data_IF_315302397935
#
_entry.id   IF_315302397935
#
_cell.length_a   1.000
_cell.length_b   1.000
_cell.length_c   1.000
_cell.angle_alpha   90.00
_cell.angle_beta   90.00
_cell.angle_gamma   90.00
#
_symmetry.space_group_name_H-M   'P 1'
#
loop_
_entity.id
_entity.type
_entity.pdbx_description
1 polymer ?
#
# COMPACT_ATOMS: atom_id res chain seq x y z
N UNK A 1 5.25 -20.93 -43.02
CA UNK A 1 5.88 -19.16 -42.62
C UNK A 1 5.91 -18.89 -41.17
N UNK A 2 6.54 -19.49 -40.64
CA UNK A 2 6.92 -19.47 -39.28
C UNK A 2 7.28 -18.22 -38.80
N UNK A 3 6.14 -16.98 -38.15
CA UNK A 3 6.98 -16.46 -37.15
C UNK A 3 7.96 -16.19 -36.36
N UNK A 4 8.92 -15.87 -36.21
CA UNK A 4 9.61 -16.03 -34.95
C UNK A 4 9.07 -14.88 -33.78
N UNK A 5 8.71 -15.17 -32.82
CA UNK A 5 8.61 -14.30 -31.63
C UNK A 5 10.21 -13.70 -31.20
N UNK A 6 10.21 -12.40 -31.56
CA UNK A 6 11.17 -11.93 -30.67
C UNK A 6 11.05 -11.99 -29.11
N UNK A 7 12.39 -12.44 -28.39
CA UNK A 7 12.02 -12.31 -26.98
C UNK A 7 12.12 -10.78 -26.69
N UNK A 8 11.03 -10.51 -25.84
CA UNK A 8 10.57 -9.47 -25.20
C UNK A 8 11.75 -8.97 -24.36
N UNK A 9 12.35 -7.85 -24.45
CA UNK A 9 13.58 -7.11 -23.93
C UNK A 9 13.59 -7.34 -22.28
N UNK A 10 14.39 -7.85 -21.64
CA UNK A 10 14.35 -8.19 -20.22
C UNK A 10 14.44 -6.30 -19.68
N UNK A 11 13.91 -6.35 -18.98
CA UNK A 11 13.70 -5.17 -18.56
C UNK A 11 15.32 -5.00 -17.59
N UNK A 12 15.65 -4.30 -17.56
CA UNK A 12 16.93 -3.37 -16.79
C UNK A 12 16.48 -3.26 -15.02
N UNK A 13 17.18 -4.56 -14.37
CA UNK A 13 17.18 -4.13 -13.11
C UNK A 13 17.75 -2.71 -13.19
N UNK A 14 17.17 -2.14 -12.61
CA UNK A 14 17.65 -0.32 -11.54
C UNK A 14 18.81 -1.03 -10.90
N UNK A 15 19.88 0.07 -10.73
CA UNK A 15 20.53 -0.75 -9.50
C UNK A 15 19.78 -0.37 -8.16
N UNK A 16 20.07 -0.82 -7.41
CA UNK A 16 19.03 -0.76 -5.88
C UNK A 16 19.77 0.07 -5.18
N UNK A 17 19.06 1.64 -4.86
CA UNK A 17 19.74 2.27 -4.43
C UNK A 17 19.39 2.44 -2.99
N UNK A 18 20.44 2.34 -2.13
CA UNK A 18 20.03 1.79 -0.60
C UNK A 18 19.97 3.04 0.04
N UNK A 19 18.71 3.09 0.78
CA UNK A 19 17.93 4.37 1.62
C UNK A 19 19.12 5.07 2.05
N UNK A 20 19.33 6.61 2.12
CA UNK A 20 20.20 7.00 2.66
C UNK A 20 20.16 7.12 4.21
N UNK A 21 21.38 7.18 4.81
CA UNK A 21 21.11 6.68 6.28
C UNK A 21 20.77 8.03 6.89
N UNK A 22 19.32 8.15 7.65
CA UNK A 22 19.13 9.62 7.78
C UNK A 22 17.37 8.67 8.61
N UNK A 23 17.05 9.87 9.24
CA UNK A 23 15.48 9.49 10.02
C UNK A 23 14.80 10.08 9.58
N UNK A 24 13.94 9.30 9.07
CA UNK A 24 12.33 8.86 8.05
C UNK A 24 11.37 9.93 8.53
N UNK A 25 10.81 11.27 8.83
CA UNK A 25 9.54 11.26 9.22
C UNK A 25 8.01 10.82 8.33
N UNK A 26 7.79 9.87 8.77
CA UNK A 26 6.36 9.87 8.01
C UNK A 26 5.15 9.96 8.92
N UNK A 27 4.42 10.95 8.13
CA UNK A 27 2.40 10.89 8.69
C UNK A 27 1.86 10.01 8.16
N UNK A 28 0.71 9.44 9.37
CA UNK A 28 -0.26 8.65 8.59
C UNK A 28 -1.23 9.40 9.30
N UNK A 29 -1.54 9.39 7.95
CA UNK A 29 -3.03 10.21 7.99
C UNK A 29 -4.98 9.57 7.85
N UNK A 30 -4.59 8.96 9.03
CA UNK A 30 -5.79 8.27 9.51
C UNK A 30 -7.23 9.13 9.47
N UNK A 31 -8.03 9.20 8.09
CA UNK A 31 -8.50 10.34 7.91
C UNK A 31 -10.31 9.31 7.75
N UNK A 32 -11.73 10.13 7.93
CA UNK A 32 -12.83 9.56 7.44
C UNK A 32 -13.08 9.89 6.03
N UNK A 33 -13.24 9.59 5.09
CA UNK A 33 -13.19 9.87 3.71
C UNK A 33 -15.01 9.74 3.44
N UNK A 34 -15.59 10.92 2.67
CA UNK A 34 -16.72 10.98 2.48
C UNK A 34 -17.26 10.41 1.04
N UNK A 35 -18.13 9.06 1.41
CA UNK A 35 -18.64 8.17 0.16
C UNK A 35 -19.32 9.07 -0.81
N UNK A 36 -18.43 9.10 -2.17
CA UNK A 36 -18.62 9.47 -3.16
C UNK A 36 -18.27 11.03 -3.46
N UNK A 37 -17.66 11.61 -3.17
CA UNK A 37 -17.88 13.00 -2.46
C UNK A 37 -16.17 13.96 -2.43
N UNK A 38 -15.93 13.16 -3.98
CA UNK A 38 -14.52 13.60 -4.53
C UNK A 38 -14.00 14.94 -3.71
N UNK A 39 -15.07 15.88 -4.06
CA UNK A 39 -14.26 17.64 -3.70
C UNK A 39 -13.56 17.65 -2.19
N UNK A 40 -14.72 17.24 -1.40
CA UNK A 40 -14.52 17.34 0.12
C UNK A 40 -13.61 16.28 0.67
N UNK A 41 -12.98 15.27 -0.21
CA UNK A 41 -12.12 14.42 0.26
C UNK A 41 -11.10 15.20 -0.39
N UNK A 42 -11.10 15.72 -1.33
CA UNK A 42 -9.65 16.34 -2.12
C UNK A 42 -9.31 17.88 -0.74
N UNK A 43 -10.04 17.84 -0.51
CA UNK A 43 -9.78 19.49 0.59
C UNK A 43 -9.59 18.99 1.75
N UNK A 44 -9.87 18.00 2.20
CA UNK A 44 -9.34 17.15 3.23
C UNK A 44 -7.53 16.73 2.74
N UNK A 45 -7.74 16.13 2.08
CA UNK A 45 -6.03 15.86 1.41
C UNK A 45 -5.18 16.80 1.33
N UNK A 46 -5.86 17.69 0.81
CA UNK A 46 -5.12 18.84 0.45
C UNK A 46 -4.17 19.72 2.42
N UNK A 47 -5.56 19.95 3.07
CA UNK A 47 -5.19 20.29 4.52
C UNK A 47 -4.14 19.27 5.20
N UNK A 48 -4.32 18.04 5.23
CA UNK A 48 -3.38 17.14 5.88
C UNK A 48 -1.91 17.39 5.27
N UNK A 49 -1.83 17.62 3.85
CA UNK A 49 -0.65 17.64 3.50
C UNK A 49 0.35 18.98 3.85
N UNK A 50 -0.52 19.93 3.88
CA UNK A 50 -0.31 21.26 4.80
C UNK A 50 0.24 21.44 5.64
N UNK A 51 -0.52 20.62 6.61
CA UNK A 51 -0.08 20.43 8.11
C UNK A 51 1.44 19.47 8.64
N UNK A 52 1.19 18.01 7.34
CA UNK A 52 2.52 17.13 7.38
C UNK A 52 3.38 17.98 7.23
N UNK A 53 3.72 18.71 5.62
CA UNK A 53 4.65 19.85 5.07
C UNK A 53 5.10 21.05 6.61
N UNK A 54 4.39 21.26 6.94
CA UNK A 54 4.51 22.23 8.28
C UNK A 54 5.63 21.67 9.19
N UNK A 55 5.46 20.65 9.52
CA UNK A 55 5.41 19.37 10.83
C UNK A 55 6.83 18.72 10.25
N UNK A 56 7.32 18.82 9.03
CA UNK A 56 8.89 18.42 8.17
C UNK A 56 8.44 17.28 7.74
N UNK A 57 7.41 16.40 7.56
CA UNK A 57 7.18 15.24 7.24
C UNK A 57 7.69 15.08 5.47
N UNK A 58 8.99 13.71 5.35
CA UNK A 58 8.81 13.21 4.62
C UNK A 58 8.24 12.36 3.29
N UNK A 59 7.29 12.21 4.03
CA UNK A 59 5.84 10.92 3.07
C UNK A 59 5.04 10.90 4.20
N UNK A 60 3.54 11.19 3.31
CA UNK A 60 2.44 11.21 3.65
C UNK A 60 1.90 10.26 3.08
N UNK A 61 0.66 8.88 3.86
CA UNK A 61 -0.02 8.13 3.69
C UNK A 61 -1.14 8.56 3.72
N UNK A 62 -2.52 7.98 2.87
CA UNK A 62 -4.03 8.15 2.94
C UNK A 62 -4.28 6.90 2.57
N UNK A 63 -5.61 6.33 3.30
CA UNK A 63 -5.81 4.94 3.11
C UNK A 63 -6.29 4.30 1.98
N UNK A 64 -6.21 3.18 1.78
CA UNK A 64 -7.06 2.75 0.38
C UNK A 64 -8.61 3.80 0.19
N UNK A 65 -8.90 3.82 -1.17
CA UNK A 65 -9.61 4.61 -1.70
C UNK A 65 -9.98 6.20 -1.08
N UNK A 66 -9.31 6.79 -0.62
CA UNK A 66 -9.45 7.87 0.28
C UNK A 66 -9.64 8.96 -0.28
N UNK A 67 -10.05 8.98 -1.66
CA UNK A 67 -10.77 10.28 -2.72
C UNK A 67 -11.85 9.91 -2.59
N UNK A 68 -12.58 8.34 -2.56
CA UNK A 68 -14.06 8.57 -3.06
C UNK A 68 -14.63 7.67 -2.08
N UNK A 69 -14.28 7.04 -1.04
CA UNK A 69 -14.89 6.56 0.29
C UNK A 69 -14.84 4.62 -0.91
N UNK A 70 -15.38 4.11 0.69
CA UNK A 70 -14.94 2.10 -0.16
C UNK A 70 -16.30 1.73 -1.21
N UNK A 71 -17.54 2.20 0.18
CA UNK A 71 -19.13 1.38 -0.64
C UNK A 71 -19.18 1.71 -1.82
N UNK A 72 -18.87 2.00 -2.82
CA UNK A 72 -19.09 2.98 -4.08
C UNK A 72 -20.01 2.59 -4.90
N UNK A 73 -20.00 1.26 -5.12
CA UNK A 73 -21.07 0.27 -6.06
C UNK A 73 -21.06 0.76 -7.25
N UNK A 74 -22.52 1.25 -7.62
CA UNK A 74 -22.76 1.90 -9.11
C UNK A 74 -22.42 2.77 -9.55
N UNK A 75 -21.54 3.77 -8.68
CA UNK A 75 -21.11 5.11 -8.39
C UNK A 75 -19.71 5.28 -9.39
N UNK A 76 -18.97 3.57 -9.23
CA UNK A 76 -17.75 3.81 -9.63
C UNK A 76 -17.41 4.78 -10.25
N UNK A 77 -17.76 4.90 -11.65
CA UNK A 77 -17.65 5.32 -12.92
C UNK A 77 -17.35 6.87 -12.93
N UNK A 78 -18.38 7.37 -11.81
CA UNK A 78 -18.60 8.35 -12.08
C UNK A 78 -17.48 9.28 -10.74
N UNK A 79 -16.89 8.48 -10.40
CA UNK A 79 -15.98 8.90 -9.34
C UNK A 79 -14.54 8.40 -9.71
N UNK A 80 -14.52 7.64 -10.49
CA UNK A 80 -12.86 7.19 -11.45
C UNK A 80 -12.24 8.77 -11.61
N UNK A 81 -10.99 8.67 -11.95
CA UNK A 81 -9.88 9.56 -12.24
C UNK A 81 -9.05 9.01 -13.15
N UNK A 82 -8.29 9.05 -14.14
CA UNK A 82 -7.09 8.87 -14.77
C UNK A 82 -6.22 9.99 -13.67
N UNK A 83 -4.66 8.68 -13.84
CA UNK A 83 -3.78 9.30 -13.55
C UNK A 83 -3.57 11.04 -13.49
N UNK A 84 -4.03 11.58 -14.53
CA UNK A 84 -3.28 12.86 -15.30
C UNK A 84 -5.05 13.86 -14.92
N UNK A 85 -5.53 13.20 -14.42
CA UNK A 85 -6.76 14.32 -13.64
C UNK A 85 -6.14 15.31 -12.62
N UNK A 86 -7.41 16.43 -13.01
CA UNK A 86 -6.66 17.49 -12.31
C UNK A 86 -6.41 17.55 -10.87
N UNK A 87 -7.34 16.53 -10.23
CA UNK A 87 -7.19 16.59 -8.69
C UNK A 87 -6.19 16.06 -8.12
N UNK A 88 -5.65 14.92 -9.12
CA UNK A 88 -4.16 14.23 -8.91
C UNK A 88 -2.94 14.89 -9.10
N UNK A 89 -3.36 15.75 -10.11
CA UNK A 89 -2.07 16.90 -9.99
C UNK A 89 -1.95 17.90 -8.95
N UNK A 90 -3.44 18.19 -8.31
CA UNK A 90 -3.18 19.28 -7.59
C UNK A 90 -2.99 18.36 -5.97
N UNK A 91 -3.11 17.39 -5.89
CA UNK A 91 -2.38 16.84 -4.39
C UNK A 91 -0.89 16.58 -4.57
N UNK A 92 -0.04 16.04 -5.90
CA UNK A 92 1.07 16.08 -6.38
C UNK A 92 1.90 17.34 -6.46
N UNK A 93 1.11 18.32 -6.92
CA UNK A 93 1.72 19.78 -6.68
C UNK A 93 1.53 20.27 -5.04
N UNK A 94 0.38 20.07 -4.10
CA UNK A 94 0.19 20.03 -2.82
C UNK A 94 1.46 19.79 -1.88
N UNK A 95 2.00 18.58 -2.29
CA UNK A 95 3.04 17.38 -1.30
C UNK A 95 4.21 18.50 -2.05
N UNK A 96 4.49 18.97 -2.87
CA UNK A 96 6.03 19.13 -3.44
C UNK A 96 7.00 18.37 -3.21
N UNK A 97 8.43 18.48 -2.39
CA UNK A 97 9.34 17.54 -2.14
C UNK A 97 8.76 16.50 -1.54
N UNK A 98 8.34 16.84 -0.53
CA UNK A 98 7.48 15.52 0.62
C UNK A 98 6.56 14.40 -0.67
N UNK A 99 7.13 13.20 -0.41
CA UNK A 99 6.66 12.15 -0.60
C UNK A 99 5.08 11.98 -0.58
N UNK A 100 4.11 11.68 -1.58
CA UNK A 100 2.78 11.27 -0.88
C UNK A 100 2.55 9.91 -1.74
N UNK A 101 1.21 9.11 -0.73
CA UNK A 101 0.75 7.63 -0.92
C UNK A 101 -0.73 8.40 -0.72
N UNK A 102 -1.76 8.20 -1.87
CA UNK A 102 -2.91 7.95 -1.94
C UNK A 102 -3.93 6.89 -2.73
N UNK A 103 -5.07 6.96 -2.02
CA UNK A 103 -5.84 5.67 -2.55
C UNK A 103 -7.12 6.20 -3.19
N UNK A 104 -7.22 6.10 -4.64
CA UNK A 104 -8.05 6.50 -5.39
C UNK A 104 -8.79 5.24 -6.36
N UNK A 105 -9.94 5.68 -7.20
CA UNK A 105 -10.61 4.66 -8.37
C UNK A 105 -9.87 5.21 -9.33
N UNK A 106 -9.04 4.40 -9.82
CA UNK A 106 -8.46 4.38 -11.38
C UNK A 106 -9.14 4.08 -12.32
N UNK A 107 -9.62 5.44 -13.52
CA UNK A 107 -9.88 4.48 -14.80
C UNK A 107 -8.86 4.57 -15.51
N UNK A 108 -8.40 2.89 -15.94
CA UNK A 108 -7.74 2.56 -16.85
C UNK A 108 -8.27 2.36 -18.28
N UNK A 109 -7.32 1.81 -19.05
CA UNK A 109 -7.47 1.67 -20.56
C UNK A 109 -9.20 0.73 -20.78
N UNK A 110 -9.97 1.09 -21.98
CA UNK A 110 -11.26 0.26 -22.12
C UNK A 110 -12.28 0.51 -20.90
N UNK A 111 -12.00 1.49 -20.32
CA UNK A 111 -13.26 1.90 -19.41
C UNK A 111 -13.45 0.81 -17.48
N UNK A 112 -11.76 0.18 -17.77
CA UNK A 112 -11.36 -0.52 -16.74
C UNK A 112 -11.51 0.22 -15.60
N UNK A 113 -12.22 -0.08 -14.41
CA UNK A 113 -11.70 0.55 -12.93
C UNK A 113 -10.86 -0.14 -12.27
N UNK A 114 -10.06 0.29 -11.23
CA UNK A 114 -9.77 -0.10 -10.50
C UNK A 114 -9.22 0.12 -9.13
N UNK A 115 -9.62 -0.73 -7.73
CA UNK A 115 -9.26 0.09 -7.02
C UNK A 115 -7.37 -0.09 -6.43
N UNK A 116 -6.89 1.44 -7.09
CA UNK A 116 -5.56 1.72 -7.08
C UNK A 116 -5.11 2.79 -5.84
N UNK A 117 -3.61 2.55 -5.37
CA UNK A 117 -3.12 3.77 -4.71
C UNK A 117 -1.93 4.50 -5.54
N UNK A 118 -1.48 5.62 -5.69
CA UNK A 118 -0.08 5.93 -6.03
C UNK A 118 0.83 6.55 -5.24
N UNK A 119 1.90 6.24 -5.83
CA UNK A 119 3.45 6.90 -4.56
C UNK A 119 3.32 8.27 -5.90
N UNK A 120 3.89 9.40 -5.09
CA UNK A 120 4.26 10.44 -5.61
C UNK A 120 4.94 11.24 -5.11
N UNK A 121 6.61 11.63 -5.90
CA UNK A 121 7.29 12.74 -5.03
C UNK A 121 8.08 13.57 -5.83
N UNK A 122 8.54 14.74 -5.48
CA UNK A 122 8.96 15.43 -6.34
C UNK A 122 8.38 16.33 -7.52
N UNK A 123 7.35 16.28 -7.46
CA UNK A 123 5.73 16.70 -8.10
C UNK A 123 5.48 15.89 -9.85
N UNK A 124 5.77 14.01 -9.26
CA UNK A 124 5.51 13.21 -10.33
C UNK A 124 5.15 11.82 -9.38
N UNK A 125 3.76 11.47 -10.18
CA UNK A 125 4.15 10.49 -10.13
C UNK A 125 5.21 9.09 -10.57
N UNK A 126 5.52 8.34 -9.86
CA UNK A 126 6.50 7.27 -9.97
C UNK A 126 5.91 5.85 -9.92
N UNK A 127 5.11 5.58 -8.99
CA UNK A 127 4.49 4.37 -9.40
C UNK A 127 2.65 4.62 -9.15
N UNK A 128 1.79 3.30 -9.64
CA UNK A 128 0.48 2.87 -9.16
C UNK A 128 0.34 1.61 -9.39
N UNK A 129 0.14 1.08 -7.67
CA UNK A 129 -0.37 -0.31 -7.77
C UNK A 129 -1.95 -0.34 -7.53
N UNK A 130 -2.29 -1.40 -8.43
CA UNK A 130 -3.69 -1.86 -8.50
C UNK A 130 -3.84 -3.13 -7.84
N UNK A 131 -4.73 -3.11 -6.83
CA UNK A 131 -5.19 -4.01 -6.00
C UNK A 131 -5.21 -5.62 -6.81
N UNK A 132 -4.58 -6.26 -6.27
CA UNK A 132 -4.38 -7.67 -7.09
C UNK A 132 -5.38 -8.35 -6.66
N UNK A 133 -5.75 -8.64 -4.82
CA UNK A 133 -6.67 -9.35 -4.37
C UNK A 133 -7.47 -8.61 -4.38
N UNK A 134 -8.99 -8.54 -5.28
CA UNK A 134 -10.52 -8.10 -5.02
C UNK A 134 -11.46 -9.17 -4.07
N UNK A 135 -11.55 -9.06 -2.64
CA UNK A 135 -12.22 -9.67 -1.86
C UNK A 135 -13.95 -10.18 -2.60
N UNK A 136 -14.61 -11.14 -2.46
CA UNK A 136 -15.97 -11.77 -2.52
C UNK A 136 -16.25 -12.00 -1.74
N UNK A 137 -16.02 -12.07 -0.26
CA UNK A 137 -16.61 -12.82 0.66
C UNK A 137 -17.32 -11.87 1.62
N UNK A 138 -18.18 -12.67 2.34
CA UNK A 138 -18.94 -11.72 3.74
C UNK A 138 -19.72 -10.55 3.15
N UNK A 139 -18.89 -9.46 3.69
CA UNK A 139 -19.77 -7.66 3.13
C UNK A 139 -19.09 -7.40 1.92
N UNK A 140 -17.97 -7.81 1.42
CA UNK A 140 -17.22 -7.54 0.51
C UNK A 140 -17.60 -8.19 -1.00
N UNK A 141 -17.86 -7.13 -2.09
CA UNK A 141 -18.25 -7.24 -3.78
C UNK A 141 -17.46 -6.69 -4.48
N UNK A 142 -16.11 -6.40 -4.03
CA UNK A 142 -14.99 -5.50 -4.92
C UNK A 142 -15.10 -6.42 -6.64
N UNK A 143 -14.47 -7.79 -6.95
CA UNK A 143 -14.69 -7.79 -8.28
C UNK A 143 -16.02 -7.12 -9.02
N UNK A 144 -17.48 -7.64 -8.62
CA UNK A 144 -18.60 -6.75 -9.22
C UNK A 144 -18.08 -5.45 -10.16
N UNK A 145 -17.39 -4.66 -9.47
CA UNK A 145 -16.52 -3.16 -9.50
C UNK A 145 -15.66 -2.87 -10.26
N UNK A 146 -14.46 -3.49 -9.78
CA UNK A 146 -13.25 -3.46 -10.40
C UNK A 146 -12.75 -4.34 -10.64
N UNK A 147 -11.57 -4.22 -11.64
CA UNK A 147 -10.84 -4.96 -12.41
C UNK A 147 -9.50 -5.37 -11.47
N UNK A 148 -9.27 -6.74 -11.52
CA UNK A 148 -7.77 -7.20 -10.58
C UNK A 148 -6.91 -6.45 -11.35
N UNK A 149 -5.42 -5.89 -10.26
CA UNK A 149 -4.13 -5.66 -10.76
C UNK A 149 -3.17 -7.41 -10.71
N UNK A 150 -2.38 -7.02 -12.09
CA UNK A 150 -1.86 -8.17 -12.15
C UNK A 150 -0.29 -8.29 -11.73
N UNK A 151 0.15 -7.32 -10.75
CA UNK A 151 1.94 -7.59 -10.21
C UNK A 151 1.92 -6.81 -9.15
N UNK A 152 2.44 -7.55 -8.13
CA UNK A 152 3.29 -6.57 -6.94
C UNK A 152 4.40 -6.21 -7.73
N UNK A 153 5.20 -4.62 -7.61
CA UNK A 153 5.99 -4.51 -8.15
C UNK A 153 6.85 -3.34 -7.03
N UNK A 154 8.00 -3.45 -6.57
CA UNK A 154 8.70 -2.36 -5.78
C UNK A 154 9.38 -1.36 -6.72
N UNK A 155 9.43 -0.26 -6.21
CA UNK A 155 10.17 0.98 -7.07
C UNK A 155 11.13 1.50 -6.84
N UNK A 156 12.34 2.27 -6.84
CA UNK A 156 13.06 3.57 -6.20
C UNK A 156 12.25 4.38 -5.69
N UNK A 157 12.56 5.40 -4.79
CA UNK A 157 12.13 6.08 -3.92
C UNK A 157 13.71 7.72 -3.58
N UNK A 158 13.68 7.89 -3.69
CA UNK A 158 14.41 9.12 -3.02
C UNK A 158 14.37 9.04 -1.29
N UNK A 159 15.80 8.59 -1.04
CA UNK A 159 15.54 8.70 0.52
C UNK A 159 14.96 7.31 1.11
N UNK A 160 14.46 6.82 0.71
CA UNK A 160 13.07 5.94 1.02
C UNK A 160 14.07 3.95 0.75
N UNK A 161 14.45 4.05 -0.35
CA UNK A 161 15.03 2.68 -1.01
C UNK A 161 14.41 2.14 -2.12
N UNK A 162 13.73 0.67 -1.82
CA UNK A 162 12.57 0.33 -2.43
C UNK A 162 11.28 0.28 -1.78
N UNK A 163 10.57 0.92 -2.42
CA UNK A 163 9.53 1.17 -1.58
C UNK A 163 8.28 0.28 -2.36
N UNK A 164 7.64 -0.48 -1.77
CA UNK A 164 6.32 -1.12 -2.28
C UNK A 164 4.60 -0.96 -1.90
N UNK A 165 4.28 -1.03 -2.48
CA UNK A 165 2.51 -0.65 -2.01
C UNK A 165 2.09 -1.72 -2.15
N UNK A 166 0.74 -2.05 -1.36
CA UNK A 166 -0.28 -2.96 -1.44
C UNK A 166 -0.93 -2.49 -0.78
N UNK A 167 -2.50 -3.46 -1.24
CA UNK A 167 -3.76 -2.53 -0.74
C UNK A 167 -4.43 -3.59 0.10
N UNK A 168 -4.81 -3.26 1.00
CA UNK A 168 -5.77 -4.21 2.44
C UNK A 168 -6.14 -5.36 1.90
N UNK A 169 -6.53 -6.42 1.31
CA UNK A 169 -6.57 -7.97 1.01
C UNK A 169 -5.72 -7.99 0.32
N UNK A 170 -4.27 -7.56 -0.44
CA UNK A 170 -3.12 -7.71 -0.59
C UNK A 170 -2.50 -8.17 0.75
N UNK A 171 -2.84 -7.66 1.39
CA UNK A 171 -1.70 -7.53 2.31
C UNK A 171 -2.09 -8.92 3.60
N UNK A 172 -3.41 -9.84 3.27
CA UNK A 172 -3.55 -11.22 3.79
C UNK A 172 -3.10 -12.19 2.99
N UNK A 173 -2.67 -12.00 1.95
CA UNK A 173 -2.03 -13.07 0.94
C UNK A 173 -0.04 -13.16 1.06
N UNK A 174 -0.24 -14.41 1.11
CA UNK A 174 1.49 -14.62 0.97
C UNK A 174 2.25 -14.43 0.26
N UNK A 175 1.69 -14.72 -0.80
CA UNK A 175 2.41 -14.33 -2.53
C UNK A 175 2.52 -12.77 -2.52
N UNK A 176 2.04 -11.80 -1.74
CA UNK A 176 2.52 -10.38 -1.75
C UNK A 176 3.73 -10.00 -1.30
N UNK A 177 4.12 -11.06 0.11
CA UNK A 177 5.03 -10.81 0.84
C UNK A 177 6.18 -11.22 0.35
N UNK A 178 5.81 -12.85 -0.31
CA UNK A 178 7.09 -13.19 -1.25
C UNK A 178 7.47 -12.61 -2.28
N UNK A 179 7.06 -11.85 -2.87
CA UNK A 179 7.18 -10.97 -4.55
C UNK A 179 7.76 -10.06 -3.93
N UNK A 180 7.20 -9.51 -2.73
CA UNK A 180 8.07 -8.10 -2.16
C UNK A 180 8.94 -8.17 -1.49
N UNK A 181 9.56 -9.67 -1.33
CA UNK A 181 10.51 -10.29 -0.25
C UNK A 181 11.44 -10.22 -1.91
N UNK A 182 11.73 -10.83 -2.79
CA UNK A 182 11.94 -10.86 -4.01
C UNK A 182 12.34 -9.73 -5.09
N UNK A 183 11.34 -8.59 -4.94
CA UNK A 183 11.91 -7.28 -5.39
C UNK A 183 12.71 -6.48 -4.34
N UNK A 184 13.14 -7.46 -3.26
CA UNK A 184 14.02 -6.02 -2.15
C UNK A 184 13.86 -5.20 -1.39
N UNK A 185 12.10 -4.85 -0.77
CA UNK A 185 11.53 -3.97 -0.63
C UNK A 185 12.28 -3.64 1.07
N UNK A 186 12.41 -2.26 1.46
CA UNK A 186 13.20 -1.74 2.73
C UNK A 186 11.45 -0.91 3.22
N UNK A 187 10.49 -0.27 2.18
CA UNK A 187 9.46 0.11 3.07
C UNK A 187 8.35 -0.31 2.31
N UNK A 188 7.25 -1.03 3.01
CA UNK A 188 6.11 -1.84 2.62
C UNK A 188 5.04 -0.91 3.09
N UNK A 189 4.28 -0.51 1.92
CA UNK A 189 3.01 0.63 2.66
C UNK A 189 1.90 -0.17 2.53
N UNK A 190 0.82 -0.35 3.31
CA UNK A 190 -0.53 -1.06 3.24
C UNK A 190 -1.52 0.08 3.44
N UNK A 191 -1.76 0.57 2.21
CA UNK A 191 -3.51 1.40 3.12
C UNK A 191 -4.57 0.43 2.79
N UNK A 192 -5.57 0.34 3.43
CA UNK A 192 -6.12 -0.18 4.26
C UNK A 192 -7.49 0.79 3.97
N UNK A 193 -8.84 -0.28 4.07
CA UNK A 193 -10.33 0.05 4.14
C UNK A 193 -10.70 -0.84 5.14
N UNK A 194 -10.10 -0.91 6.43
CA UNK A 194 -10.75 -2.36 7.19
C UNK A 194 -11.52 -2.02 7.95
N UNK A 195 -13.45 -2.40 8.09
CA UNK A 195 -14.00 -2.25 9.20
C UNK A 195 -13.66 -3.37 10.36
N UNK A 196 -14.25 -2.42 11.90
CA UNK A 196 -14.75 -3.01 12.46
C UNK A 196 -14.82 -4.64 12.99
N UNK A 197 -14.23 -5.95 12.59
CA UNK A 197 -14.64 -7.04 12.78
C UNK A 197 -14.08 -8.18 14.02
N UNK A 198 -15.06 -8.91 14.37
CA UNK A 198 -14.24 -9.57 15.42
C UNK A 198 -14.55 -9.62 16.65
N UNK A 199 -15.39 -8.05 16.99
CA UNK A 199 -15.64 -7.59 18.48
C UNK A 199 -15.65 -8.26 19.71
N UNK A 200 -14.78 -8.27 20.58
CA UNK A 200 -14.75 -8.81 21.58
C UNK A 200 -14.42 -7.96 22.95
N UNK A 201 -15.09 -7.33 23.30
CA UNK A 201 -15.45 -6.23 24.70
C UNK A 201 -14.42 -5.01 23.52
N UNK A 202 -13.19 -4.79 24.24
CA UNK A 202 -12.30 -3.42 23.90
C UNK A 202 -11.72 -4.13 22.25
N UNK A 203 -12.17 -5.13 22.36
CA UNK A 203 -10.37 -6.00 20.95
C UNK A 203 -11.24 -6.39 19.94
N UNK A 204 -10.53 -5.82 18.40
CA UNK A 204 -11.17 -5.74 17.40
C UNK A 204 -10.11 -7.05 16.71
N UNK A 205 -10.57 -8.35 16.60
CA UNK A 205 -10.12 -9.09 15.92
C UNK A 205 -9.41 -8.41 14.36
N UNK A 206 -10.12 -7.61 13.44
CA UNK A 206 -9.39 -7.57 12.29
C UNK A 206 -8.05 -6.68 12.90
N UNK A 207 -8.11 -6.11 13.53
CA UNK A 207 -7.05 -4.82 13.81
C UNK A 207 -5.92 -5.62 14.22
N UNK A 208 -6.18 -6.69 15.46
CA UNK A 208 -5.21 -7.40 15.96
C UNK A 208 -4.36 -8.59 14.98
N UNK A 209 -5.19 -8.76 13.30
CA UNK A 209 -4.79 -9.75 12.67
C UNK A 209 -3.94 -8.75 11.57
N UNK A 210 -4.34 -7.04 11.35
CA UNK A 210 -3.34 -6.46 10.47
C UNK A 210 -2.07 -6.22 11.73
N UNK A 211 -2.11 -5.72 12.98
CA UNK A 211 -1.06 -5.88 13.90
C UNK A 211 -0.09 -7.07 13.52
N UNK A 212 -1.04 -7.85 13.77
CA UNK A 212 0.05 -9.98 13.86
C UNK A 212 0.89 -9.27 12.03
N UNK A 213 -0.17 -9.40 11.06
CA UNK A 213 0.47 -9.43 9.57
C UNK A 213 1.85 -8.54 9.80
N UNK A 214 1.97 -7.26 9.88
CA UNK A 214 2.79 -6.17 9.79
C UNK A 214 4.13 -6.50 10.70
N UNK A 215 3.59 -7.05 12.07
CA UNK A 215 5.22 -7.28 12.13
C UNK A 215 5.63 -8.62 11.70
N UNK A 216 5.03 -9.59 11.79
CA UNK A 216 5.74 -10.64 11.08
C UNK A 216 5.99 -10.79 9.95
N UNK A 217 5.52 -9.77 8.69
CA UNK A 217 5.82 -9.35 6.97
C UNK A 217 7.43 -8.32 7.34
N UNK A 218 7.19 -7.63 8.55
CA UNK A 218 8.26 -6.46 8.79
C UNK A 218 9.61 -7.37 9.18
N UNK A 219 9.78 -8.48 9.87
CA UNK A 219 10.22 -9.18 10.19
C UNK A 219 11.20 -9.93 9.38
N UNK A 220 10.38 -10.92 8.56
CA UNK A 220 10.54 -11.82 7.03
C UNK A 220 11.08 -11.08 6.13
N UNK A 221 10.77 -9.62 5.58
CA UNK A 221 11.10 -8.97 4.85
C UNK A 221 12.32 -8.33 5.60
N UNK A 222 12.67 -8.20 6.66
CA UNK A 222 13.74 -7.34 7.29
C UNK A 222 13.58 -5.69 6.32
N UNK A 223 12.12 -5.23 6.52
CA UNK A 223 11.76 -3.96 5.74
C UNK A 223 10.29 -3.21 7.56
N UNK A 224 10.53 -1.61 6.54
CA UNK A 224 9.95 -1.30 7.77
C UNK A 224 8.48 -1.15 6.93
N UNK A 225 7.25 -1.14 7.89
CA UNK A 225 6.04 -1.71 7.30
C UNK A 225 5.12 -0.84 8.07
N UNK A 226 4.09 -0.02 7.18
CA UNK A 226 3.38 1.38 7.32
C UNK A 226 1.94 0.10 7.05
N UNK A 227 0.72 0.77 8.08
CA UNK A 227 -0.17 0.60 7.68
C UNK A 227 -1.20 1.32 8.05
N UNK A 228 -1.92 2.17 6.80
CA UNK A 228 -2.50 3.24 7.42
C UNK A 228 -3.85 3.14 6.83
N UNK A 229 -4.91 3.03 7.43
CA UNK A 229 -6.37 2.59 7.56
C UNK A 229 -7.38 3.64 7.87
N UNK A 230 -8.48 4.00 7.42
CA UNK A 230 -10.11 4.81 7.67
C UNK A 230 -9.80 4.74 8.99
N UNK A 231 -10.98 5.80 9.38
CA UNK A 231 -11.78 5.69 10.70
C UNK A 231 -12.96 6.00 9.93
N UNK A 232 -13.93 6.33 11.04
CA UNK A 232 -16.02 6.42 10.76
C UNK A 232 -16.58 5.51 10.43
N UNK A 233 -18.07 6.07 9.99
CA UNK A 233 -18.93 5.20 9.28
C UNK A 233 -19.04 5.22 7.96
N UNK A 234 -19.27 3.90 7.70
CA UNK A 234 -19.78 3.99 5.94
C UNK A 234 -20.76 2.92 5.91
N UNK A 235 -21.77 3.05 5.23
CA UNK A 235 -22.85 2.35 4.58
C UNK A 235 -23.04 1.54 5.94
N UNK A 236 -23.10 1.87 7.24
CA UNK A 236 -23.60 1.07 8.26
C UNK A 236 -22.49 0.09 8.76
N UNK A 237 -21.16 0.38 8.22
CA UNK A 237 -19.83 -0.43 8.79
C UNK A 237 -19.24 0.78 9.96
N UNK A 238 -18.58 0.60 11.11
CA UNK A 238 -17.72 1.32 11.52
C UNK A 238 -16.00 1.01 11.09
N UNK A 239 -15.24 1.75 11.03
CA UNK A 239 -13.60 1.58 10.41
C UNK A 239 -12.93 2.36 11.65
N UNK A 240 -11.82 1.59 12.05
CA UNK A 240 -11.30 1.60 13.41
C UNK A 240 -9.99 2.18 13.22
N UNK A 241 -9.53 3.03 12.42
CA UNK A 241 -8.44 2.73 12.09
C UNK A 241 -7.12 2.14 12.89
N UNK A 242 -6.35 2.78 13.62
CA UNK A 242 -5.64 1.84 14.28
C UNK A 242 -4.30 2.06 13.26
N UNK A 243 -3.78 2.82 12.81
CA UNK A 243 -2.75 3.27 11.97
C UNK A 243 -1.76 2.62 12.25
N UNK A 244 -0.53 1.77 11.71
CA UNK A 244 0.50 1.74 12.60
C UNK A 244 1.84 1.55 11.57
N UNK A 245 3.26 1.55 12.07
CA UNK A 245 4.36 1.64 11.71
C UNK A 245 5.28 -0.09 12.66
N UNK A 246 5.59 -0.33 11.66
CA UNK A 246 6.12 -1.46 13.03
C UNK A 246 7.73 -1.38 11.68
N UNK A 247 8.78 -1.23 13.00
CA UNK A 247 10.29 -1.65 12.51
C UNK A 247 10.65 -2.89 11.61
N UNK A 248 11.97 -2.74 11.39
CA UNK A 248 12.29 -4.39 10.48
C UNK A 248 12.58 -5.59 11.23
N UNK A 249 12.34 -4.69 12.58
CA UNK A 249 12.71 -6.80 13.56
C UNK A 249 11.40 -6.26 14.08
N UNK A 250 10.18 -6.20 13.57
CA UNK A 250 8.99 -6.32 13.75
C UNK A 250 8.37 -5.91 15.49
N UNK A 251 8.81 -5.20 15.64
CA UNK A 251 8.69 -3.80 16.97
C UNK A 251 7.85 -2.75 16.05
N UNK A 252 6.62 -2.71 16.83
CA UNK A 252 5.85 -1.53 16.74
C UNK A 252 6.27 -0.47 17.41
N UNK A 253 6.40 0.16 16.46
CA UNK A 253 6.66 1.94 16.72
C UNK A 253 5.76 3.16 16.86
N UNK A 254 4.83 3.06 15.98
CA UNK A 254 4.05 3.49 16.64
C UNK A 254 2.64 3.29 16.39
N UNK A 255 1.34 3.88 16.97
CA UNK A 255 -0.16 3.72 16.55
C UNK A 255 -0.93 4.56 16.52
N UNK A 256 -1.84 4.84 15.93
CA UNK A 256 -2.80 6.15 15.53
C UNK A 256 -3.72 5.30 16.77
N UNK A 257 -4.62 6.12 16.99
CA UNK A 257 -5.57 6.35 18.01
C UNK A 257 -7.16 5.34 17.26
N UNK A 258 -7.59 4.05 18.09
CA UNK A 258 -8.78 4.06 17.36
C UNK A 258 -10.32 4.71 17.18
N UNK A 259 -10.83 4.74 16.46
CA UNK A 259 -12.12 5.48 15.85
C UNK A 259 -12.03 6.80 15.38
N UNK A 260 -10.70 7.62 16.02
CA UNK A 260 -10.55 9.06 15.97
C UNK A 260 -9.60 9.60 14.31
N UNK A 261 -10.13 10.40 13.53
CA UNK A 261 -9.31 10.92 12.91
C UNK A 261 -7.90 11.82 13.64
N UNK A 262 -7.06 11.15 12.76
CA UNK A 262 -5.57 11.70 13.10
C UNK A 262 -4.53 11.87 12.04
N UNK A 263 -3.52 12.63 12.21
CA UNK A 263 -2.43 12.71 11.48
C UNK A 263 -1.20 12.37 12.67
N UNK A 264 -0.69 11.09 12.78
CA UNK A 264 0.03 10.65 13.59
C UNK A 264 1.64 10.79 12.53
N UNK A 265 2.59 11.84 13.05
CA UNK A 265 3.83 11.35 12.98
C UNK A 265 4.69 10.29 13.35
N UNK A 266 5.36 10.48 12.74
CA UNK A 266 6.46 8.78 13.59
C UNK A 266 8.13 9.27 12.75
N UNK A 267 9.41 9.32 13.43
CA UNK A 267 10.22 9.31 13.07
C UNK A 267 10.84 8.03 13.09
N UNK A 268 11.58 7.39 11.84
CA UNK A 268 11.84 5.98 11.48
C UNK A 268 13.15 6.37 10.97
N UNK A 269 13.97 5.52 11.81
CA UNK A 269 15.78 5.06 11.94
C UNK A 269 15.81 3.97 10.27
N UNK A 270 16.02 4.72 9.07
CA UNK A 270 16.09 3.49 8.13
C UNK A 270 18.02 2.95 8.60
N UNK A 271 18.62 3.05 9.39
CA UNK A 271 19.68 2.43 9.30
C UNK A 271 19.49 1.25 10.10
N UNK A 272 18.42 1.06 10.51
CA UNK A 272 17.85 -0.32 11.08
C UNK A 272 17.41 -1.53 10.44
N UNK A 273 17.02 -0.94 9.33
CA UNK A 273 16.79 -2.03 8.16
C UNK A 273 18.76 -2.49 7.85
N UNK A 274 19.55 -1.88 7.20
CA UNK A 274 20.87 -2.44 7.23
C UNK A 274 21.16 -3.31 8.56
N UNK A 275 20.88 -2.76 10.08
CA UNK A 275 21.66 -3.78 11.32
C UNK A 275 20.27 -5.26 11.25
N UNK A 276 19.20 -5.17 10.84
CA UNK A 276 18.19 -6.40 11.25
C UNK A 276 18.70 -7.22 9.98
N UNK A 277 18.67 -6.99 8.66
CA UNK A 277 19.49 -7.65 7.54
C UNK A 277 20.76 -8.43 7.81
N UNK A 278 21.25 -7.69 8.67
CA UNK A 278 22.88 -8.05 8.84
C UNK A 278 23.08 -9.26 9.69
N UNK A 279 21.80 -9.32 10.63
CA UNK A 279 21.53 -9.93 12.41
C UNK A 279 20.66 -11.22 11.33
N UNK A 280 20.02 -10.82 10.60
CA UNK A 280 18.91 -11.86 10.68
C UNK A 280 18.40 -12.00 8.77
N UNK A 281 19.33 -12.26 8.34
CA UNK A 281 19.82 -12.35 6.83
C UNK A 281 19.14 -13.02 5.61
N UNK A 282 17.70 -13.24 6.01
CA UNK A 282 16.24 -14.05 5.86
C UNK A 282 16.28 -13.90 3.85
N UNK A 283 15.96 -12.33 3.22
CA UNK A 283 16.46 -12.28 1.98
C UNK A 283 17.41 -12.97 1.27
N UNK A 284 18.62 -12.61 1.83
CA UNK A 284 19.76 -13.54 1.18
C UNK A 284 19.83 -15.01 1.23
N UNK A 285 19.62 -15.30 2.00
CA UNK A 285 19.11 -16.57 2.32
C UNK A 285 18.34 -17.45 1.65
N UNK A 286 17.44 -16.86 1.12
CA UNK A 286 15.93 -16.93 0.27
C UNK A 286 16.56 -17.66 -1.15
N UNK A 287 15.73 -18.84 -0.85
CA UNK A 287 15.98 -19.50 -2.67
C UNK A 287 14.99 -19.57 -3.50
N UNK A 288 14.96 -18.14 -4.25
CA UNK A 288 14.04 -17.50 -4.91
C UNK A 288 13.59 -19.00 -6.20
N UNK A 289 15.04 -19.13 -6.98
CA UNK A 289 14.67 -20.46 -8.05
C UNK A 289 14.21 -21.35 -7.39
N UNK A 290 14.92 -21.87 -6.11
CA UNK A 290 13.55 -23.61 -5.79
C UNK A 290 12.24 -23.36 -5.82
N UNK A 291 12.57 -22.19 -5.09
CA UNK A 291 10.89 -21.90 -4.52
C UNK A 291 9.59 -21.51 -6.20
N UNK A 292 10.54 -20.99 -7.39
CA UNK A 292 9.43 -20.99 -8.54
C UNK A 292 9.39 -22.72 -8.91
N UNK A 293 10.61 -23.00 -9.04
CA UNK A 293 10.64 -24.57 -9.49
C UNK A 293 9.68 -25.45 -8.45
N UNK A 294 9.67 -25.68 -7.22
CA UNK A 294 8.42 -25.89 -6.90
C UNK A 294 6.75 -25.38 -6.98
N UNK A 295 6.34 -24.30 -7.17
CA UNK A 295 5.51 -23.80 -7.75
C UNK A 295 4.66 -23.98 -8.97
N UNK A 296 6.16 -24.33 -9.76
CA UNK A 296 5.62 -24.70 -11.48
C UNK A 296 5.40 -26.52 -11.52
N UNK A 297 6.30 -26.84 -10.72
CA UNK A 297 5.94 -28.27 -10.38
C UNK A 297 4.87 -28.92 -9.84
N UNK A 298 4.04 -28.24 -8.52
CA UNK A 298 2.91 -28.38 -8.29
C UNK A 298 1.77 -27.72 -9.11
N UNK A 299 2.24 -26.89 -10.29
CA UNK A 299 1.32 -26.71 -11.54
C UNK A 299 0.99 -27.10 -11.94
N UNK A 300 2.38 -27.75 -12.82
CA UNK A 300 1.57 -28.49 -14.01
C UNK A 300 0.79 -30.01 -13.21
N UNK A 301 1.17 -30.57 -11.97
CA UNK A 301 0.47 -31.54 -11.59
C UNK A 301 -0.88 -31.22 -10.71
N UNK A 302 -1.34 -29.87 -10.98
CA UNK A 302 -2.97 -29.15 -10.89
C UNK A 302 -3.79 -29.33 -11.96
N UNK A 303 -3.06 -28.47 -12.94
CA UNK A 303 -3.62 -27.90 -13.90
C UNK A 303 -3.14 -28.79 -15.69
N UNK A 304 -2.45 -29.23 -15.95
CA UNK A 304 -1.75 -29.57 -16.59
C UNK A 304 -1.93 -31.02 -17.12
N UNK A 305 -2.70 -31.51 -16.14
CA UNK A 305 -3.31 -33.44 -16.13
C UNK A 305 -4.13 -33.91 -17.32
#
# INVERSE_FOLDING_TARGET
MTQTVQPTPTPQIEPNVSPESGDLRVALAQIAPRLGDRQRNLEKHLEQIEIARREGADLIVFPELSLTGYFLRDIVPDVALHRTSPEIAQLVEAAGPMALVAGFVEEGQGHQFYNAAFYAEAGRILHVHRKVYLPTYGLFEEQRYFSAGKRFQAFNAAGFGRVGIVICEDFWHVSSATIMQAEEVDVLICVVNSPARGVSGPQIGTSETYELLARTFSQLLGALVLVVNRVGFEDGLCFFGHSLVVGPNGQLIAQAPQFDESLTFVDCDLAELRRERLITPLGRDEQLLMTIEELDRIKRRRYET
#
